data_IF_591458337804
#
_entry.id   IF_591458337804
#
_cell.length_a   1.000
_cell.length_b   1.000
_cell.length_c   1.000
_cell.angle_alpha   90.00
_cell.angle_beta   90.00
_cell.angle_gamma   90.00
#
_symmetry.space_group_name_H-M   'P 1'
#
loop_
_entity.id
_entity.type
_entity.pdbx_description
1 polymer ?
#
# COMPACT_ATOMS: atom_id res chain seq x y z
N UNK A 1 7.47 -21.99 11.75
CA UNK A 1 7.26 -20.70 11.12
C UNK A 1 6.60 -19.57 12.28
N UNK A 2 7.01 -18.67 13.19
CA UNK A 2 5.82 -17.86 13.82
C UNK A 2 5.71 -17.23 13.17
N UNK A 3 4.01 -17.07 13.60
CA UNK A 3 3.35 -15.74 12.64
C UNK A 3 3.65 -14.57 12.98
N UNK A 4 3.82 -13.22 12.32
CA UNK A 4 4.49 -12.08 12.65
C UNK A 4 3.28 -11.54 12.94
N UNK A 5 2.01 -11.38 12.34
CA UNK A 5 0.68 -10.82 12.84
C UNK A 5 0.44 -11.23 14.94
N UNK A 6 0.66 -12.11 14.98
CA UNK A 6 0.40 -12.84 16.70
C UNK A 6 1.68 -12.20 17.17
N UNK A 7 2.43 -12.21 16.84
CA UNK A 7 3.92 -11.12 17.62
C UNK A 7 3.62 -9.90 17.60
N UNK A 8 2.82 -9.45 16.52
CA UNK A 8 3.07 -7.53 16.84
C UNK A 8 1.52 -7.91 17.86
N UNK A 9 0.30 -8.21 17.28
CA UNK A 9 -0.48 -8.17 18.79
C UNK A 9 -0.27 -8.97 19.70
N UNK A 10 0.44 -8.76 20.47
CA UNK A 10 1.26 -9.47 22.04
C UNK A 10 2.13 -8.17 22.09
N UNK A 11 2.21 -7.26 21.26
CA UNK A 11 3.05 -5.94 22.00
C UNK A 11 2.03 -4.64 21.88
N UNK A 12 1.22 -4.73 20.75
CA UNK A 12 0.38 -3.77 19.87
C UNK A 12 -1.16 -4.54 19.77
N UNK A 13 -2.24 -4.45 20.79
CA UNK A 13 -3.61 -4.82 20.38
C UNK A 13 -4.24 -4.48 19.09
N UNK A 14 -3.64 -3.31 18.75
CA UNK A 14 -4.22 -3.21 17.28
C UNK A 14 -3.39 -2.55 15.93
N UNK A 15 -3.36 -3.22 15.07
CA UNK A 15 -2.73 -3.65 13.85
C UNK A 15 -3.69 -2.29 12.69
N UNK A 16 -2.95 -1.38 12.25
CA UNK A 16 -3.35 -0.28 11.11
C UNK A 16 -3.05 -1.04 9.77
N UNK A 17 -4.11 -1.26 9.16
CA UNK A 17 -3.79 -1.94 7.89
C UNK A 17 -3.52 -0.45 6.38
N UNK A 18 -2.73 -0.39 5.95
CA UNK A 18 -2.95 0.36 4.47
C UNK A 18 -4.53 0.94 3.92
N UNK A 19 -4.72 1.72 3.19
CA UNK A 19 -5.50 1.96 2.35
C UNK A 19 -5.76 1.63 0.98
N UNK A 20 -6.71 2.18 0.36
CA UNK A 20 -7.05 1.73 -1.21
C UNK A 20 -5.66 2.21 -1.82
N UNK A 21 -4.67 1.32 -2.70
CA UNK A 21 -3.84 1.87 -3.66
C UNK A 21 -4.33 2.38 -4.85
N UNK A 22 -5.59 2.24 -5.53
CA UNK A 22 -5.84 2.77 -6.35
C UNK A 22 -6.45 3.65 -6.70
N UNK A 23 -6.88 4.54 -5.30
CA UNK A 23 -7.42 5.75 -5.24
C UNK A 23 -6.40 6.77 -5.21
N UNK A 24 -5.22 6.50 -4.18
CA UNK A 24 -4.00 7.26 -4.33
C UNK A 24 -3.27 7.42 -5.60
N UNK A 25 -3.30 6.54 -6.34
CA UNK A 25 -2.63 6.68 -7.58
C UNK A 25 -3.03 7.51 -8.71
N UNK A 26 -4.31 7.30 -9.01
CA UNK A 26 -5.50 8.10 -9.44
C UNK A 26 -5.31 9.60 -8.90
N UNK A 27 -5.37 9.78 -7.57
CA UNK A 27 -5.41 10.72 -6.76
C UNK A 27 -3.81 11.99 -7.18
N UNK A 28 -2.76 10.96 -8.10
CA UNK A 28 -1.37 11.72 -8.39
C UNK A 28 -1.81 11.64 -9.78
N UNK A 29 -2.64 11.08 -10.36
CA UNK A 29 -2.61 11.24 -12.03
C UNK A 29 -2.32 10.29 -12.98
N UNK A 30 -2.50 8.64 -12.43
CA UNK A 30 -2.10 7.37 -12.88
C UNK A 30 -3.49 7.34 -13.47
N UNK A 31 -3.50 6.75 -14.74
CA UNK A 31 -4.30 6.29 -15.51
C UNK A 31 -4.96 4.88 -15.19
N UNK A 32 -5.61 4.38 -14.58
CA UNK A 32 -5.90 3.13 -13.84
C UNK A 32 -7.29 2.40 -14.88
N UNK A 33 -7.48 3.01 -15.77
CA UNK A 33 -8.79 2.33 -16.78
C UNK A 33 -8.60 0.92 -17.66
N UNK A 34 -6.93 1.05 -17.66
CA UNK A 34 -7.09 -0.89 -18.02
C UNK A 34 -6.67 -1.59 -16.94
N UNK A 35 -7.63 -3.21 -17.21
CA UNK A 35 -7.69 -3.75 -16.31
C UNK A 35 -6.42 -4.83 -15.44
N UNK A 36 -5.61 -4.50 -16.27
CA UNK A 36 -4.36 -4.76 -16.08
C UNK A 36 -3.11 -3.38 -15.75
N UNK A 37 -3.78 -2.52 -14.92
CA UNK A 37 -3.18 -1.40 -14.51
C UNK A 37 -1.99 -1.50 -13.51
N UNK A 38 -2.44 -2.45 -12.44
CA UNK A 38 -1.36 -2.67 -11.54
C UNK A 38 -0.19 -3.22 -11.98
N UNK A 39 -0.02 -4.42 -12.80
CA UNK A 39 0.98 -4.85 -14.11
C UNK A 39 1.61 -3.28 -14.11
N UNK A 40 1.19 -2.38 -15.31
CA UNK A 40 1.68 -1.29 -16.18
C UNK A 40 2.20 -0.28 -14.83
N UNK A 41 1.45 0.24 -14.07
CA UNK A 41 2.67 1.17 -13.25
C UNK A 41 3.23 0.43 -12.25
N UNK A 42 3.69 -1.29 -12.10
CA UNK A 42 4.61 -1.39 -11.76
C UNK A 42 5.58 -1.85 -12.49
N UNK A 43 5.70 -1.95 -13.74
CA UNK A 43 6.48 -1.55 -14.77
C UNK A 43 6.98 -0.24 -15.02
N UNK A 44 6.24 0.78 -15.16
CA UNK A 44 6.13 1.85 -15.86
C UNK A 44 6.67 2.86 -14.69
N UNK A 45 6.08 3.01 -13.66
CA UNK A 45 6.69 3.79 -12.28
C UNK A 45 6.20 3.31 -11.37
N UNK A 46 6.96 2.08 -10.46
CA UNK A 46 7.34 1.41 -9.07
C UNK A 46 7.16 2.43 -8.14
N UNK A 47 8.39 3.76 -8.23
CA UNK A 47 8.22 5.16 -7.54
C UNK A 47 6.90 5.58 -6.63
N UNK A 48 5.78 5.53 -7.85
CA UNK A 48 4.92 5.78 -6.80
C UNK A 48 4.06 5.20 -6.23
N UNK A 49 4.20 3.63 -6.88
CA UNK A 49 3.52 2.77 -6.01
C UNK A 49 4.07 2.53 -4.34
N UNK A 50 5.90 2.93 -4.26
CA UNK A 50 6.20 2.64 -3.44
C UNK A 50 5.83 4.23 -2.35
N UNK A 51 6.28 5.66 -3.35
CA UNK A 51 5.09 6.65 -2.25
C UNK A 51 3.96 6.25 -2.02
N UNK A 52 3.34 5.56 -2.42
CA UNK A 52 1.49 5.40 -1.92
C UNK A 52 2.26 4.82 -0.38
N UNK A 53 2.54 3.75 -0.21
CA UNK A 53 3.14 3.23 0.99
C UNK A 53 3.91 3.62 1.56
N UNK A 54 4.87 4.37 1.43
CA UNK A 54 5.36 5.28 2.63
C UNK A 54 4.39 6.35 3.06
N UNK A 55 3.70 6.81 2.43
CA UNK A 55 2.25 8.14 2.89
C UNK A 55 1.33 7.18 3.64
N UNK A 56 1.35 6.01 3.59
CA UNK A 56 0.39 5.15 4.24
C UNK A 56 1.45 4.88 5.81
N UNK A 57 2.40 4.26 5.26
CA UNK A 57 3.07 4.13 6.77
C UNK A 57 3.41 5.75 7.35
N UNK A 58 3.62 6.61 6.96
CA UNK A 58 3.70 8.33 7.81
C UNK A 58 2.38 8.23 8.22
N UNK A 59 1.30 7.89 7.84
CA UNK A 59 -0.04 8.08 8.46
C UNK A 59 -0.89 7.18 9.61
N UNK A 60 0.30 6.12 9.57
CA UNK A 60 0.26 5.29 11.09
C UNK A 60 -0.17 3.75 10.42
N UNK A 61 -0.35 3.35 9.44
CA UNK A 61 -0.22 2.12 8.91
C UNK A 61 1.14 0.99 9.32
N UNK A 62 0.68 -0.23 10.23
CA UNK A 62 1.65 -1.20 10.69
C UNK A 62 2.35 -2.03 9.91
#
# INVERSE_FOLDING_TARGET
>A
MENPIATLLETQPIVVLDGALATELERRGCDLRDTLWSAKVLMESPEIIRAVHADYFSAGAD
#
